data_IF_181371651095
#
_entry.id   IF_181371651095
#
_cell.length_a   1.000
_cell.length_b   1.000
_cell.length_c   1.000
_cell.angle_alpha   90.00
_cell.angle_beta   90.00
_cell.angle_gamma   90.00
#
_symmetry.space_group_name_H-M   'P 1'
#
loop_
_entity.id
_entity.type
_entity.pdbx_description
1 polymer ?
#
# COMPACT_ATOMS: atom_id res chain seq x y z
N UNK A 1 94.00 -14.40 -42.59
CA UNK A 1 92.97 -15.07 -42.28
C UNK A 1 91.59 -15.02 -41.28
N UNK A 2 91.05 -13.85 -42.10
CA UNK A 2 90.64 -13.26 -42.93
C UNK A 2 89.02 -14.17 -43.26
N UNK A 3 88.50 -14.46 -42.56
CA UNK A 3 86.66 -15.22 -42.88
C UNK A 3 85.63 -15.00 -41.69
N UNK A 4 85.26 -13.79 -40.78
CA UNK A 4 83.82 -14.81 -40.20
C UNK A 4 83.05 -13.05 -40.34
N UNK A 5 83.90 -11.54 -40.79
CA UNK A 5 83.01 -10.04 -40.76
C UNK A 5 81.92 -10.31 -41.34
N UNK A 6 81.88 -11.04 -42.92
CA UNK A 6 80.90 -10.67 -43.86
C UNK A 6 79.21 -10.99 -43.95
N UNK A 7 79.20 -11.86 -42.76
CA UNK A 7 77.85 -12.32 -42.77
C UNK A 7 76.75 -11.67 -41.74
N UNK A 8 77.56 -10.90 -40.89
CA UNK A 8 76.41 -9.96 -39.99
C UNK A 8 76.02 -8.56 -40.44
N UNK A 9 76.07 -8.37 -41.71
CA UNK A 9 75.30 -6.99 -42.46
C UNK A 9 74.10 -7.74 -43.46
N UNK A 10 73.34 -8.51 -43.46
CA UNK A 10 72.56 -9.38 -44.00
C UNK A 10 70.89 -8.73 -43.27
N UNK A 11 71.33 -8.72 -41.92
CA UNK A 11 70.20 -8.76 -41.25
C UNK A 11 69.36 -7.46 -40.86
N UNK A 12 69.60 -6.91 -41.53
CA UNK A 12 68.71 -5.38 -41.30
C UNK A 12 67.86 -4.90 -42.33
N UNK A 13 67.12 -5.69 -42.63
CA UNK A 13 65.80 -5.59 -43.57
C UNK A 13 64.58 -5.50 -42.39
N UNK A 14 64.64 -4.02 -42.23
CA UNK A 14 63.22 -3.33 -41.44
C UNK A 14 61.80 -3.57 -42.08
N UNK A 15 61.51 -5.13 -41.75
CA UNK A 15 59.60 -4.95 -42.27
C UNK A 15 58.79 -4.18 -41.74
N UNK A 16 58.29 -3.14 -41.67
CA UNK A 16 57.13 -2.49 -41.15
C UNK A 16 56.18 -2.92 -40.60
N UNK A 17 55.54 -3.71 -39.50
CA UNK A 17 54.87 -5.00 -38.99
C UNK A 17 53.72 -4.26 -39.31
N UNK A 18 52.43 -5.10 -40.01
CA UNK A 18 51.13 -4.01 -40.42
C UNK A 18 50.35 -3.92 -38.97
N UNK A 19 50.24 -2.41 -39.16
CA UNK A 19 49.66 -1.66 -37.87
C UNK A 19 48.62 -2.75 -37.64
N UNK A 20 48.14 -2.35 -36.16
CA UNK A 20 47.71 -3.92 -35.60
C UNK A 20 46.14 -3.09 -35.58
N UNK A 21 45.00 -3.72 -36.33
CA UNK A 21 44.05 -2.45 -36.28
C UNK A 21 43.02 -3.52 -35.19
N UNK A 22 42.89 -2.08 -34.31
CA UNK A 22 42.04 -2.31 -33.25
C UNK A 22 41.07 -3.37 -33.26
N UNK A 23 40.56 -4.04 -32.71
CA UNK A 23 39.47 -5.53 -32.51
C UNK A 23 38.38 -4.57 -32.54
N UNK A 24 37.33 -4.86 -33.27
CA UNK A 24 36.12 -4.40 -33.55
C UNK A 24 35.45 -4.46 -32.43
N UNK A 25 34.57 -3.23 -31.60
CA UNK A 25 34.11 -3.33 -30.28
C UNK A 25 32.80 -2.94 -30.89
N UNK A 26 31.39 -3.67 -29.88
CA UNK A 26 30.14 -3.11 -30.26
C UNK A 26 29.58 -2.40 -29.24
N UNK A 27 29.16 -1.26 -30.23
CA UNK A 27 29.01 0.29 -28.89
C UNK A 27 27.51 0.66 -29.32
N UNK A 28 26.69 0.83 -28.19
CA UNK A 28 25.83 1.30 -28.56
C UNK A 28 25.58 2.76 -27.70
N UNK A 29 24.41 3.77 -28.49
CA UNK A 29 23.86 4.97 -27.99
C UNK A 29 23.23 5.06 -27.69
N UNK A 30 22.81 5.71 -25.63
CA UNK A 30 22.25 5.90 -25.04
C UNK A 30 20.99 6.67 -25.33
N UNK A 31 19.94 6.50 -25.32
CA UNK A 31 18.43 6.93 -25.52
C UNK A 31 18.17 7.78 -24.21
N UNK A 32 17.45 8.77 -24.48
CA UNK A 32 16.88 9.70 -23.37
C UNK A 32 15.88 9.41 -23.34
N UNK A 33 15.06 8.56 -22.44
CA UNK A 33 13.46 9.12 -22.47
C UNK A 33 12.84 8.99 -20.73
N UNK A 34 12.40 9.77 -21.54
CA UNK A 34 11.54 10.34 -19.72
C UNK A 34 10.54 9.54 -19.17
N UNK A 35 10.79 8.72 -17.89
CA UNK A 35 9.87 7.92 -17.16
C UNK A 35 9.24 8.67 -15.77
N UNK A 36 7.85 7.93 -15.68
CA UNK A 36 7.24 7.89 -14.55
C UNK A 36 7.77 7.10 -13.74
N UNK A 37 7.97 8.02 -12.79
CA UNK A 37 8.47 7.33 -11.18
C UNK A 37 7.24 6.93 -10.44
N UNK A 38 6.89 6.20 -9.90
CA UNK A 38 5.28 5.68 -9.09
C UNK A 38 6.59 5.03 -7.62
N UNK A 39 5.69 5.50 -6.50
CA UNK A 39 5.67 4.63 -5.27
C UNK A 39 4.93 3.95 -4.73
N UNK A 40 5.02 2.82 -4.58
CA UNK A 40 4.14 2.10 -4.10
C UNK A 40 4.30 1.79 -2.99
N UNK A 41 2.95 2.08 -2.10
CA UNK A 41 2.96 2.19 -0.38
C UNK A 41 1.52 0.93 -0.39
N UNK A 42 2.18 0.08 1.05
CA UNK A 42 0.77 -0.61 1.68
C UNK A 42 -0.01 0.24 2.75
N UNK A 43 -0.73 -0.19 2.29
CA UNK A 43 -1.70 0.39 3.25
C UNK A 43 -3.28 -0.36 3.85
N UNK A 44 -3.77 -0.39 5.00
CA UNK A 44 -4.83 -1.21 5.74
C UNK A 44 -6.22 0.32 5.28
N UNK A 45 -7.02 -0.17 4.53
CA UNK A 45 -8.44 0.67 4.50
C UNK A 45 -9.22 0.47 5.75
N UNK A 46 -9.34 1.65 6.93
CA UNK A 46 -10.28 1.37 7.85
C UNK A 46 -11.84 1.96 7.75
N UNK A 47 -12.99 1.73 8.80
CA UNK A 47 -14.35 2.74 8.26
C UNK A 47 -13.98 4.06 8.51
N UNK A 48 -14.42 4.61 7.57
CA UNK A 48 -14.82 6.66 8.18
C UNK A 48 -15.25 6.88 9.82
N UNK A 49 -16.19 6.12 10.17
CA UNK A 49 -16.77 6.00 11.46
C UNK A 49 -17.44 4.51 11.92
N UNK A 50 -17.04 4.33 13.34
CA UNK A 50 -17.49 3.35 13.60
C UNK A 50 -18.26 4.09 15.19
N UNK A 51 -19.66 2.56 15.39
CA UNK A 51 -20.36 3.22 16.74
C UNK A 51 -20.53 1.83 17.00
N UNK A 52 -20.11 1.49 18.06
CA UNK A 52 -20.84 0.39 18.99
C UNK A 52 -22.23 0.81 19.92
N UNK A 53 -22.99 -0.23 19.81
CA UNK A 53 -24.33 0.18 20.45
C UNK A 53 -24.68 -1.00 21.27
N UNK A 54 -24.53 0.20 22.26
CA UNK A 54 -24.71 -0.50 23.77
C UNK A 54 -25.69 0.23 24.52
N UNK A 55 -26.31 -0.83 25.48
CA UNK A 55 -27.79 -0.37 26.29
C UNK A 55 -27.80 0.17 27.33
N UNK A 56 -28.26 0.97 27.22
CA UNK A 56 -27.87 2.26 28.62
C UNK A 56 -28.67 2.17 29.73
N UNK A 57 -29.84 1.35 29.58
CA UNK A 57 -30.78 1.14 30.81
C UNK A 57 -30.51 -0.81 30.66
N UNK A 58 -30.85 -1.15 31.68
CA UNK A 58 -31.20 -2.62 32.32
C UNK A 58 -32.25 -3.13 31.92
N UNK A 59 -32.86 -4.04 30.90
CA UNK A 59 -34.05 -4.49 30.78
C UNK A 59 -34.22 -6.29 30.05
N UNK A 60 -35.44 -6.40 29.73
CA UNK A 60 -35.22 -7.80 28.68
C UNK A 60 -35.13 -6.88 27.36
N UNK A 61 -34.39 -7.66 26.27
CA UNK A 61 -34.49 -7.69 25.22
C UNK A 61 -35.96 -7.84 24.24
N UNK A 62 -36.90 -6.77 23.54
CA UNK A 62 -38.22 -7.39 23.55
C UNK A 62 -37.90 -7.24 22.13
N UNK A 63 -37.29 -6.21 21.24
CA UNK A 63 -37.26 -6.22 19.41
C UNK A 63 -35.89 -6.45 19.20
N UNK A 64 -36.08 -6.84 18.16
CA UNK A 64 -34.74 -5.98 16.84
C UNK A 64 -35.40 -5.79 15.48
N UNK A 65 -35.17 -4.69 15.34
CA UNK A 65 -36.00 -4.03 14.31
C UNK A 65 -34.93 -3.30 13.16
N UNK A 66 -33.60 -4.52 12.91
CA UNK A 66 -32.76 -4.05 11.55
C UNK A 66 -32.75 -5.67 10.91
N UNK A 67 -32.17 -5.81 9.97
CA UNK A 67 -31.48 -6.95 9.10
C UNK A 67 -30.01 -6.58 9.42
N UNK A 68 -29.60 -8.26 9.33
CA UNK A 68 -28.17 -8.15 9.86
C UNK A 68 -27.11 -7.88 8.65
N UNK A 69 -26.39 -6.87 8.38
CA UNK A 69 -25.62 -6.58 7.21
C UNK A 69 -26.44 -5.28 6.15
N UNK A 70 -27.43 -5.37 6.90
CA UNK A 70 -28.21 -4.08 5.91
C UNK A 70 -28.25 -2.35 6.63
N UNK A 71 -28.21 -1.87 5.71
CA UNK A 71 -28.35 -0.42 6.38
C UNK A 71 -28.79 0.42 6.57
N UNK A 72 -28.31 0.73 8.08
CA UNK A 72 -29.46 1.86 9.11
C UNK A 72 -28.84 2.94 8.90
N UNK A 73 -29.79 4.17 9.21
CA UNK A 73 -29.25 5.59 9.41
C UNK A 73 -29.85 5.96 10.82
N UNK A 74 -29.04 7.21 11.26
CA UNK A 74 -29.07 7.72 12.41
C UNK A 74 -30.34 8.34 12.66
N UNK A 75 -30.54 7.92 13.87
CA UNK A 75 -32.37 7.90 14.44
C UNK A 75 -33.04 6.85 14.24
N UNK A 76 -32.91 5.76 13.44
CA UNK A 76 -33.31 4.34 13.48
C UNK A 76 -33.83 3.54 14.88
N UNK A 77 -35.23 2.56 15.01
CA UNK A 77 -35.15 1.98 16.21
C UNK A 77 -34.35 0.62 15.74
N UNK A 78 -32.96 0.48 16.50
CA UNK A 78 -32.52 -0.83 16.25
C UNK A 78 -33.18 -1.95 17.27
N UNK A 79 -33.38 -1.51 18.63
CA UNK A 79 -33.38 -2.34 19.58
C UNK A 79 -34.27 -1.66 20.87
N UNK A 80 -35.58 -2.17 20.79
CA UNK A 80 -36.89 -2.18 22.03
C UNK A 80 -36.42 -3.09 22.78
N UNK A 81 -36.13 -2.39 24.40
CA UNK A 81 -36.28 -2.82 25.65
C UNK A 81 -37.54 -3.22 26.37
N UNK A 82 -37.69 -3.70 27.37
CA UNK A 82 -38.97 -3.93 28.27
C UNK A 82 -39.55 -2.43 28.86
N UNK A 83 -40.59 -1.92 28.25
CA UNK A 83 -40.87 -0.37 28.64
C UNK A 83 -41.67 -0.71 29.84
N UNK A 84 -42.31 -1.70 30.43
CA UNK A 84 -43.26 -1.38 31.27
C UNK A 84 -43.29 -1.31 32.75
N UNK A 85 -41.79 -1.36 33.51
CA UNK A 85 -40.79 -0.57 34.37
C UNK A 85 -40.68 0.50 34.26
N UNK A 86 -40.33 1.26 33.28
CA UNK A 86 -39.81 2.42 32.89
C UNK A 86 -41.27 3.42 32.69
N UNK A 87 -41.92 2.90 31.96
CA UNK A 87 -42.97 3.75 32.51
C UNK A 87 -44.41 3.91 33.63
N UNK A 88 -44.35 2.58 34.15
CA UNK A 88 -44.69 2.74 35.37
C UNK A 88 -43.85 3.77 36.37
N UNK A 89 -42.97 3.93 36.24
CA UNK A 89 -41.57 4.65 37.07
C UNK A 89 -41.76 6.04 36.75
N UNK A 90 -41.86 6.45 35.19
CA UNK A 90 -42.30 7.68 34.61
C UNK A 90 -43.78 8.62 35.47
N UNK A 91 -44.50 7.36 35.32
CA UNK A 91 -45.88 7.68 35.91
C UNK A 91 -46.47 8.03 37.12
N UNK A 92 -45.27 7.01 38.34
CA UNK A 92 -45.23 7.47 39.35
C UNK A 92 -44.59 8.39 40.05
N UNK A 93 -43.31 9.02 39.01
CA UNK A 93 -42.59 10.18 39.54
C UNK A 93 -43.41 11.67 39.31
N UNK A 94 -43.93 11.35 37.56
CA UNK A 94 -45.27 12.35 37.06
C UNK A 94 -46.25 13.10 38.66
N UNK A 95 -46.99 12.14 39.03
CA UNK A 95 -47.80 12.04 39.56
C UNK A 95 -47.94 12.71 41.03
N UNK A 96 -45.99 12.38 41.71
CA UNK A 96 -45.79 13.16 42.38
C UNK A 96 -45.20 13.95 42.73
N UNK A 97 -44.93 14.93 41.50
CA UNK A 97 -44.64 16.56 41.05
C UNK A 97 -46.11 17.16 40.93
N UNK A 98 -47.17 16.27 40.06
CA UNK A 98 -48.36 16.91 40.21
C UNK A 98 -49.27 17.09 41.48
N UNK A 99 -48.83 16.93 42.87
CA UNK A 99 -49.58 16.44 44.08
C UNK A 99 -48.72 18.17 45.35
#
# INVERSE_FOLDING_TARGET
MALPVLLALASCGGEEAPGRQPPPVTVSTPEIRTINEYAIFTGTSRAVERAEVVARVAGRLETVEFEPGGSVQAGDVLFTIERTAYVAARDGAAAAVQS
#
